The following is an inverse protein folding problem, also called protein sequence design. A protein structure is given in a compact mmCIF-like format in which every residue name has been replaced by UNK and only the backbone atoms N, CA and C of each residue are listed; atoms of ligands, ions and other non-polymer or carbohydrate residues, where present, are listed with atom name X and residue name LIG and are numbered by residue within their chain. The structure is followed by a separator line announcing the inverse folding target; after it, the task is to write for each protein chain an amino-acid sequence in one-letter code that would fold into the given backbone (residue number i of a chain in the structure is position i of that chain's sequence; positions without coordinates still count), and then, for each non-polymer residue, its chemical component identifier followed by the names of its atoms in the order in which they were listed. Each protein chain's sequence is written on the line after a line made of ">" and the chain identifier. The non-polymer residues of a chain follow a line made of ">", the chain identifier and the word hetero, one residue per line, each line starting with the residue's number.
data_IF_931694218661
#
_entry.id   IF_931694218661
#
_cell.length_a   1.000
_cell.length_b   1.000
_cell.length_c   1.000
_cell.angle_alpha   90.00
_cell.angle_beta   90.00
_cell.angle_gamma   90.00
#
_symmetry.space_group_name_H-M   'P 1'
#
loop_
_entity.id
_entity.type
_entity.pdbx_description
1 polymer ?
#
# COMPACT_ATOMS: atom_id res chain seq x y z
N UNK A 1 9.10 -16.12 3.68
CA UNK A 1 8.29 -15.35 3.40
C UNK A 1 7.99 -15.24 4.53
N UNK A 2 7.74 -14.36 5.49
CA UNK A 2 7.32 -14.14 6.36
C UNK A 2 5.52 -14.65 6.96
N UNK A 3 5.67 -15.48 7.54
CA UNK A 3 5.03 -16.33 7.94
C UNK A 3 3.40 -16.13 7.50
N UNK A 4 2.85 -14.94 8.10
CA UNK A 4 1.89 -14.09 8.07
C UNK A 4 1.57 -13.30 7.08
N UNK A 5 2.58 -12.94 6.10
CA UNK A 5 2.13 -12.10 4.73
C UNK A 5 1.98 -13.12 3.05
N UNK A 6 2.24 -14.51 3.80
CA UNK A 6 1.83 -15.52 2.61
C UNK A 6 0.19 -15.19 2.48
N UNK A 7 -1.08 -15.26 3.44
CA UNK A 7 -1.67 -15.29 3.38
C UNK A 7 -3.10 -14.59 4.23
N UNK A 8 -2.39 -13.38 4.29
CA UNK A 8 -3.02 -11.91 4.46
C UNK A 8 -3.69 -11.30 3.51
N UNK A 9 -4.91 -10.47 3.74
CA UNK A 9 -5.55 -9.65 2.98
C UNK A 9 -5.10 -9.25 1.72
N UNK A 10 -3.39 -8.64 1.72
CA UNK A 10 -2.74 -7.99 0.41
C UNK A 10 -2.25 -9.20 -0.23
N UNK A 11 -2.12 -10.22 0.08
CA UNK A 11 -0.99 -11.22 -0.40
C UNK A 11 -1.34 -11.37 -2.02
N UNK A 12 -2.46 -11.34 -3.10
CA UNK A 12 -2.94 -11.09 -4.14
C UNK A 12 -2.11 -9.86 -4.55
N UNK A 13 -1.90 -8.65 -4.04
CA UNK A 13 -1.00 -7.79 -5.11
C UNK A 13 0.28 -7.86 -4.50
N UNK A 14 1.10 -8.94 -3.59
CA UNK A 14 2.24 -8.77 -2.83
C UNK A 14 2.55 -9.95 -3.96
N UNK A 15 2.12 -10.75 -4.67
CA UNK A 15 2.40 -12.33 -5.06
C UNK A 15 2.21 -11.70 -6.52
N UNK A 16 1.83 -10.47 -7.37
CA UNK A 16 1.61 -10.30 -8.58
C UNK A 16 3.16 -9.68 -9.24
N UNK A 17 3.39 -10.26 -9.87
CA UNK A 17 4.27 -9.31 -10.54
C UNK A 17 4.12 -8.80 -12.62
N UNK A 18 3.19 -8.20 -12.44
CA UNK A 18 2.92 -7.91 -14.07
C UNK A 18 3.84 -7.04 -14.38
N UNK A 19 4.10 -7.37 -15.98
CA UNK A 19 5.12 -6.33 -16.36
C UNK A 19 4.44 -4.77 -16.28
N UNK A 20 4.92 -3.69 -15.92
CA UNK A 20 4.80 -2.47 -15.44
C UNK A 20 5.23 -1.66 -17.04
N UNK A 21 4.27 -1.42 -17.22
CA UNK A 21 5.01 -0.27 -18.64
C UNK A 21 5.25 0.98 -18.40
N UNK A 22 5.93 1.77 -18.51
CA UNK A 22 6.47 3.08 -18.02
C UNK A 22 5.87 3.93 -18.25
N UNK A 23 5.76 3.82 -19.75
CA UNK A 23 5.21 4.91 -20.56
C UNK A 23 3.78 5.21 -19.77
N UNK A 24 2.84 3.90 -19.43
CA UNK A 24 1.43 3.71 -19.32
C UNK A 24 1.03 4.22 -18.35
N UNK A 25 2.10 4.29 -16.74
CA UNK A 25 2.34 4.68 -15.72
C UNK A 25 2.38 6.34 -15.77
N UNK A 26 3.19 6.74 -16.30
CA UNK A 26 3.57 8.14 -16.81
C UNK A 26 2.60 8.66 -17.35
N UNK A 27 1.86 8.19 -18.28
CA UNK A 27 0.75 8.85 -19.40
C UNK A 27 -0.76 9.10 -18.25
N UNK A 28 -0.57 8.01 -17.55
CA UNK A 28 -1.50 8.28 -16.47
C UNK A 28 -1.85 9.22 -15.14
N UNK A 29 -0.40 8.95 -14.90
CA UNK A 29 -0.97 10.01 -13.78
C UNK A 29 -0.81 11.54 -14.58
N UNK A 30 -0.08 11.71 -15.67
CA UNK A 30 -0.08 12.79 -16.50
C UNK A 30 -1.18 13.53 -16.52
N UNK A 31 -2.16 12.84 -16.75
CA UNK A 31 -3.88 13.44 -17.85
C UNK A 31 -4.81 13.35 -16.26
N UNK A 32 -4.36 12.75 -14.95
CA UNK A 32 -5.03 12.21 -13.89
C UNK A 32 -6.14 13.61 -13.60
N UNK A 33 -6.54 13.60 -13.65
CA UNK A 33 -8.11 14.20 -12.18
C UNK A 33 -8.89 13.47 -11.61
N UNK A 34 -9.17 14.65 -10.24
CA UNK A 34 -10.14 13.79 -9.11
C UNK A 34 -11.63 14.57 -9.70
N UNK A 35 -12.50 13.72 -9.85
CA UNK A 35 -13.65 13.86 -9.99
C UNK A 35 -14.37 13.64 -8.74
N UNK A 36 -14.67 14.53 -7.34
CA UNK A 36 -15.20 14.64 -6.47
C UNK A 36 -16.47 14.15 -6.41
N UNK A 37 -17.64 13.92 -7.74
CA UNK A 37 -18.56 14.18 -8.14
C UNK A 37 -19.35 12.97 -8.77
N UNK A 38 -18.15 11.95 -8.51
CA UNK A 38 -18.11 10.83 -9.40
C UNK A 38 -19.49 10.07 -8.49
N UNK A 39 -20.26 8.97 -9.55
CA UNK A 39 -22.06 8.32 -9.47
C UNK A 39 -21.65 7.79 -7.85
N UNK A 40 -23.43 7.57 -7.27
CA UNK A 40 -23.22 7.70 -5.92
C UNK A 40 -22.62 8.39 -5.05
N UNK A 41 -22.11 9.88 -5.08
CA UNK A 41 -20.81 10.70 -4.09
C UNK A 41 -19.45 10.02 -3.74
N UNK A 42 -19.20 8.72 -4.41
CA UNK A 42 -18.11 7.93 -4.06
C UNK A 42 -17.19 8.93 -5.39
N UNK A 43 -15.94 9.34 -4.97
CA UNK A 43 -15.18 9.95 -6.10
C UNK A 43 -14.56 9.08 -6.73
N UNK A 44 -13.88 9.34 -7.99
CA UNK A 44 -12.94 8.39 -9.07
C UNK A 44 -11.95 9.18 -9.20
N UNK A 45 -10.93 8.80 -9.44
CA UNK A 45 -9.58 9.08 -10.51
C UNK A 45 -9.72 9.22 -11.91
N UNK A 46 -10.06 9.98 -12.85
CA UNK A 46 -9.95 9.94 -14.32
C UNK A 46 -8.83 10.16 -14.58
N UNK A 47 -8.56 9.50 -16.08
CA UNK A 47 -7.22 9.35 -16.65
C UNK A 47 -7.44 9.39 -18.40
N UNK A 48 -6.56 10.05 -19.18
CA UNK A 48 -6.41 9.76 -20.54
C UNK A 48 -5.50 8.73 -20.88
N UNK A 49 -5.07 7.91 -21.12
CA UNK A 49 -3.88 7.01 -21.88
C UNK A 49 -4.02 6.55 -23.42
N UNK A 50 -3.35 7.04 -24.49
CA UNK A 50 -3.25 6.57 -25.87
C UNK A 50 -4.25 6.77 -26.13
N UNK A 51 -5.61 8.08 -25.60
CA UNK A 51 -6.69 8.29 -26.47
C UNK A 51 -8.20 7.50 -25.73
N UNK A 52 -7.62 6.27 -24.79
CA UNK A 52 -8.71 5.44 -23.93
C UNK A 52 -9.05 6.20 -22.87
N UNK A 53 -10.26 6.52 -22.13
CA UNK A 53 -11.00 6.96 -20.78
C UNK A 53 -10.23 5.42 -19.55
N UNK A 54 -9.69 6.30 -18.84
CA UNK A 54 -9.48 5.47 -17.91
C UNK A 54 -10.21 5.77 -16.27
N UNK A 55 -11.01 5.16 -15.68
CA UNK A 55 -11.55 5.52 -15.11
C UNK A 55 -10.96 4.59 -13.17
N UNK A 56 -10.84 4.46 -12.17
CA UNK A 56 -10.50 4.63 -10.46
C UNK A 56 -10.75 4.68 -9.86
N UNK A 57 -11.79 3.43 -9.03
CA UNK A 57 -12.71 3.97 -8.38
C UNK A 57 -12.20 2.91 -7.09
N UNK A 58 -12.72 3.09 -6.09
CA UNK A 58 -12.31 2.04 -4.70
C UNK A 58 -12.95 1.26 -5.02
N UNK A 59 -13.87 0.83 -5.64
CA UNK A 59 -14.75 -0.51 -6.10
C UNK A 59 -13.65 -1.50 -7.27
N UNK A 60 -13.13 -0.46 -8.23
CA UNK A 60 -12.16 -1.45 -9.09
C UNK A 60 -11.17 -1.40 -8.45
N UNK A 61 -10.20 -0.49 -7.76
CA UNK A 61 -9.54 -1.08 -6.43
C UNK A 61 -10.23 -2.65 -5.79
N UNK A 62 -11.28 -2.26 -5.16
CA UNK A 62 -11.28 -3.46 -4.40
C UNK A 62 -11.42 -4.98 -5.17
N UNK A 63 -12.09 -4.70 -6.65
CA UNK A 63 -12.21 -5.85 -7.25
C UNK A 63 -11.05 -6.31 -7.98
N UNK A 64 -9.87 -5.73 -8.44
CA UNK A 64 -8.66 -5.73 -9.15
C UNK A 64 -7.96 -6.20 -8.20
N UNK A 65 -7.24 -5.41 -6.92
CA UNK A 65 -6.13 -6.21 -5.90
C UNK A 65 -6.76 -6.83 -5.04
N UNK A 66 -7.98 -7.31 -5.21
CA UNK A 66 -8.76 -8.28 -4.03
C UNK A 66 -8.48 -8.42 -2.75
N UNK A 67 -8.52 -7.23 -2.22
CA UNK A 67 -8.42 -7.08 -0.54
C UNK A 67 -9.49 -7.80 0.20
N UNK A 68 -10.31 -8.39 -0.45
CA UNK A 68 -11.31 -9.25 0.60
C UNK A 68 -11.92 -8.18 1.43
N UNK A 69 -11.95 -6.77 1.28
CA UNK A 69 -13.05 -5.83 2.29
C UNK A 69 -13.95 -5.15 1.67
N UNK A 70 -14.94 -4.45 2.43
CA UNK A 70 -16.31 -4.11 1.96
C UNK A 70 -16.26 -3.02 2.03
N UNK A 71 -17.35 -2.47 1.33
CA UNK A 71 -17.86 -1.04 1.87
C UNK A 71 -17.81 -0.88 2.96
N UNK A 72 -17.85 0.66 3.48
CA UNK A 72 -18.05 1.23 4.71
C UNK A 72 -17.64 0.95 5.84
N UNK A 73 -16.33 0.00 5.77
CA UNK A 73 -15.58 -0.65 6.58
C UNK A 73 -14.56 0.71 7.56
N UNK A 74 -14.04 0.79 8.79
CA UNK A 74 -13.07 1.83 8.75
C UNK A 74 -11.70 2.24 8.15
N UNK A 75 -11.57 3.17 7.74
CA UNK A 75 -9.83 3.31 7.19
C UNK A 75 -9.26 3.82 8.61
N UNK A 76 -9.84 3.95 9.78
CA UNK A 76 -9.05 4.42 11.02
C UNK A 76 -9.53 3.78 12.45
N UNK A 77 -9.22 2.95 13.25
CA UNK A 77 -9.28 2.73 14.33
C UNK A 77 -9.14 4.18 15.78
N UNK A 78 -9.62 3.92 16.91
CA UNK A 78 -9.41 4.97 17.84
C UNK A 78 -7.72 4.56 18.13
N UNK A 79 -7.33 5.61 18.54
CA UNK A 79 -5.73 5.53 19.14
C UNK A 79 -4.86 5.15 20.21
N UNK A 80 -6.05 4.60 21.28
CA UNK A 80 -5.93 3.83 22.31
C UNK A 80 -5.74 2.60 21.81
N UNK A 81 -6.72 1.65 20.84
CA UNK A 81 -6.67 0.57 20.45
C UNK A 81 -5.75 0.44 19.71
N UNK A 82 -5.02 1.46 18.32
CA UNK A 82 -4.06 1.26 17.87
C UNK A 82 -2.54 1.61 18.98
N UNK A 83 -2.74 1.76 19.81
CA UNK A 83 -1.55 2.14 20.77
C UNK A 83 -1.22 1.02 21.55
N UNK A 84 -2.21 0.34 21.92
CA UNK A 84 -2.04 -1.38 22.82
C UNK A 84 -1.63 -1.93 21.78
N UNK A 85 -1.96 -2.29 20.13
CA UNK A 85 -1.23 -3.51 19.35
C UNK A 85 0.25 -2.87 18.98
N UNK A 86 0.20 -1.53 19.33
CA UNK A 86 1.97 -1.13 18.78
C UNK A 86 2.72 -1.84 20.25
N UNK A 87 2.25 -1.72 21.21
CA UNK A 87 2.87 -2.14 22.24
C UNK A 87 3.38 -3.70 22.45
N UNK A 88 2.13 -4.35 21.67
CA UNK A 88 2.36 -5.99 21.66
C UNK A 88 3.21 -6.02 20.09
N UNK A 89 3.27 -5.32 19.21
CA UNK A 89 4.20 -5.41 18.45
C UNK A 89 5.43 -4.91 18.39
N UNK A 90 5.84 -4.68 19.67
CA UNK A 90 7.11 -4.44 20.39
C UNK A 90 8.00 -3.14 19.83
N UNK A 91 6.83 -2.36 19.36
CA UNK A 91 7.30 -0.56 18.78
C UNK A 91 7.82 0.76 20.28
N UNK A 92 8.59 0.59 20.12
CA UNK A 92 9.48 1.52 20.79
C UNK A 92 9.26 3.43 20.77
N UNK A 93 8.41 3.65 20.15
CA UNK A 93 8.73 5.38 20.19
C UNK A 93 7.38 5.77 20.37
N UNK A 94 6.78 6.55 19.92
CA UNK A 94 5.33 7.46 20.37
C UNK A 94 4.95 7.65 19.03
N UNK A 95 3.56 7.76 19.62
CA UNK A 95 2.66 7.68 18.48
C UNK A 95 1.38 8.38 18.87
N UNK A 96 0.85 9.54 17.74
CA UNK A 96 0.97 9.37 16.19
C UNK A 96 2.37 10.70 16.16
N UNK A 97 2.84 10.50 14.55
CA UNK A 97 3.06 9.43 13.70
C UNK A 97 3.76 8.11 14.47
N UNK A 98 4.02 7.19 13.25
CA UNK A 98 5.23 5.91 13.97
C UNK A 98 5.86 6.23 13.20
N UNK A 99 7.92 5.66 13.62
CA UNK A 99 8.44 5.66 12.93
C UNK A 99 9.12 4.17 12.83
N UNK A 100 9.19 3.99 11.10
CA UNK A 100 9.15 2.74 11.04
C UNK A 100 10.71 2.08 11.90
N UNK A 101 11.64 2.94 11.74
CA UNK A 101 12.73 2.50 12.00
C UNK A 101 12.84 1.77 13.71
N UNK A 102 11.57 2.24 14.47
CA UNK A 102 11.44 2.14 16.02
C UNK A 102 10.66 0.54 16.08
N UNK A 103 9.98 -0.43 14.92
CA UNK A 103 9.68 -1.37 15.29
C UNK A 103 11.07 -2.41 15.07
N UNK A 104 10.65 -3.44 15.70
CA UNK A 104 11.56 -5.02 15.24
C UNK A 104 11.71 -5.17 13.49
N UNK A 105 12.81 -5.54 13.38
CA UNK A 105 12.79 -5.80 12.02
C UNK A 105 11.55 -6.89 11.12
N UNK A 106 11.08 -7.97 11.37
CA UNK A 106 9.87 -8.11 10.84
C UNK A 106 8.46 -7.35 10.85
N UNK A 107 8.50 -6.44 11.87
CA UNK A 107 7.16 -4.95 11.77
C UNK A 107 7.78 -4.30 10.67
N UNK A 108 8.94 -3.87 10.68
CA UNK A 108 10.09 -2.75 9.88
C UNK A 108 9.66 -3.20 8.26
N UNK A 109 10.25 -4.53 7.52
CA UNK A 109 9.43 -4.77 6.42
C UNK A 109 8.40 -4.58 5.97
N UNK A 110 6.98 -4.96 6.91
CA UNK A 110 5.55 -4.22 6.84
C UNK A 110 5.44 -2.95 6.65
N UNK A 111 6.09 -2.51 7.71
CA UNK A 111 5.77 -0.98 7.48
C UNK A 111 6.86 -0.30 6.48
N UNK A 112 8.03 -0.69 5.74
CA UNK A 112 8.54 -0.40 4.52
C UNK A 112 7.99 -0.68 3.67
N UNK A 113 6.88 -1.87 3.26
CA UNK A 113 5.80 -2.11 2.46
C UNK A 113 4.76 -1.19 2.12
N UNK A 114 4.47 -1.07 3.25
CA UNK A 114 3.15 0.20 3.69
C UNK A 114 3.75 1.97 2.80
N UNK A 115 4.60 2.06 3.03
CA UNK A 115 5.58 3.19 3.02
C UNK A 115 5.43 3.26 1.10
N UNK A 116 6.09 2.15 1.01
CA UNK A 116 6.93 2.37 -0.42
C UNK A 116 5.48 2.04 -1.83
N UNK A 117 4.78 1.02 -1.56
CA UNK A 117 3.98 0.37 -2.31
C UNK A 117 2.45 0.68 -2.14
N UNK A 118 2.24 1.16 -0.89
CA UNK A 118 0.62 0.80 -0.48
C UNK A 118 0.10 2.80 0.18
N UNK A 119 1.07 3.22 0.84
CA UNK A 119 0.77 4.64 1.60
C UNK A 119 1.61 5.32 0.31
N UNK A 120 0.89 6.57 0.32
CA UNK A 120 1.46 7.78 -0.41
C UNK A 120 2.66 8.49 0.01
N UNK A 121 3.29 9.04 -0.75
CA UNK A 121 4.50 9.61 -0.25
C UNK A 121 4.28 11.47 -0.28
N UNK A 122 3.89 11.69 1.07
CA UNK A 122 4.15 12.92 1.84
C UNK A 122 4.72 13.37 3.10
N UNK A 123 5.33 12.06 3.62
CA UNK A 123 6.12 12.25 4.77
C UNK A 123 7.58 11.34 4.59
N UNK A 124 8.75 12.00 5.74
CA UNK A 124 10.17 11.30 4.87
C UNK A 124 9.49 9.93 5.27
N UNK A 125 10.85 8.59 4.69
CA UNK A 125 11.58 8.23 4.20
C UNK A 125 10.95 7.06 5.42
N UNK A 126 11.16 7.51 6.55
CA UNK A 126 10.73 6.97 8.18
C UNK A 126 9.36 6.96 8.82
N UNK A 127 8.53 8.33 8.34
CA UNK A 127 7.25 8.19 9.17
C UNK A 127 6.12 7.66 8.39
N UNK A 128 5.01 7.10 9.23
CA UNK A 128 3.93 6.82 8.92
C UNK A 128 3.08 7.08 9.42
N UNK A 129 2.10 7.55 8.32
CA UNK A 129 0.67 8.58 9.10
C UNK A 129 0.09 7.50 9.74
N UNK A 130 -1.28 7.89 10.58
CA UNK A 130 -2.09 7.59 11.47
C UNK A 130 -2.92 6.65 11.21
N UNK A 131 -3.34 6.63 9.67
CA UNK A 131 -3.89 5.82 8.52
C UNK A 131 -3.23 5.11 8.47
N UNK A 132 -2.36 5.17 7.88
CA UNK A 132 -1.38 4.06 7.42
C UNK A 132 -1.08 2.91 9.29
N UNK A 133 -0.58 3.63 9.86
CA UNK A 133 -0.01 2.88 10.81
C UNK A 133 -1.74 2.27 11.49
N UNK A 134 -2.65 2.25 11.23
CA UNK A 134 -4.01 1.83 11.45
C UNK A 134 -4.31 0.54 10.34
N UNK A 135 -3.68 0.38 9.43
CA UNK A 135 -3.99 -0.01 8.28
C UNK A 135 -2.83 -1.46 8.87
N UNK A 136 -2.02 -0.67 8.91
CA UNK A 136 -0.74 -2.03 9.05
C UNK A 136 -1.21 -2.67 10.49
N UNK A 137 -1.68 -2.29 11.72
CA UNK A 137 -2.53 -3.29 13.02
C UNK A 137 -3.40 -3.53 12.72
N UNK A 138 -4.62 -3.30 11.84
CA UNK A 138 -5.34 -4.08 11.20
C UNK A 138 -5.49 -5.09 10.31
N UNK A 139 -4.31 -5.05 9.10
CA UNK A 139 -3.73 -6.51 8.49
C UNK A 139 -3.61 -7.37 9.77
N UNK A 140 -2.26 -6.69 10.72
CA UNK A 140 -1.39 -7.48 11.97
C UNK A 140 -2.24 -8.57 12.57
N UNK A 141 -3.50 -7.96 12.74
CA UNK A 141 -5.07 -8.51 13.53
C UNK A 141 -6.02 -8.85 13.01
N UNK A 142 -5.92 -9.15 11.79
CA UNK A 142 -7.06 -9.49 10.48
C UNK A 142 -8.18 -8.88 10.91
N UNK A 143 -7.92 -7.33 11.71
CA UNK A 143 -9.47 -6.44 11.87
C UNK A 143 -9.89 -6.17 10.45
N UNK A 144 -11.65 -6.07 10.70
CA UNK A 144 -12.30 -5.22 8.98
C UNK A 144 -11.57 -3.63 8.96
N UNK A 145 -10.97 -4.09 7.68
CA UNK A 145 -10.63 -2.62 7.61
C UNK A 145 -10.49 -2.36 5.78
N UNK A 146 -11.42 -0.98 5.44
CA UNK A 146 -11.39 -0.74 3.98
C UNK A 146 -9.78 -0.31 3.11
N UNK A 147 -9.43 -1.10 2.90
CA UNK A 147 -7.99 -1.55 2.35
C UNK A 147 -8.00 -0.73 0.83
N UNK A 148 -9.27 -0.62 0.50
CA UNK A 148 -9.64 0.05 -1.16
C UNK A 148 -9.72 1.27 -0.83
N UNK A 149 -10.49 1.65 0.15
CA UNK A 149 -10.78 2.98 0.35
C UNK A 149 -9.34 3.80 0.79
N UNK A 150 -8.51 2.97 1.19
CA UNK A 150 -7.28 3.44 1.75
C UNK A 150 -6.64 3.90 1.10
N UNK A 151 -6.33 2.64 0.20
CA UNK A 151 -5.50 2.99 -1.23
C UNK A 151 -6.15 4.23 -2.21
N UNK A 152 -6.66 4.28 -2.25
CA UNK A 152 -7.95 5.85 -3.18
C UNK A 152 -7.91 6.72 -2.61
N UNK A 153 -7.96 6.68 -1.45
CA UNK A 153 -7.71 8.12 -0.88
C UNK A 153 -6.10 8.41 -0.74
N UNK A 154 -5.19 7.56 -0.71
CA UNK A 154 -3.66 7.51 -0.54
C UNK A 154 -3.04 8.67 -2.02
N UNK A 155 -4.14 7.56 -3.04
CA UNK A 155 -3.96 7.81 -4.52
C UNK A 155 -4.24 8.99 -4.79
N UNK A 156 -5.42 9.38 -4.48
CA UNK A 156 -5.98 11.20 -4.72
C UNK A 156 -4.80 11.90 -3.77
N UNK A 157 -4.54 11.81 -2.55
CA UNK A 157 -3.70 12.53 -1.67
C UNK A 157 -2.13 13.00 -2.14
N UNK A 158 -1.78 11.66 -3.42
CA UNK A 158 -0.41 11.96 -3.75
C UNK A 158 -0.70 12.69 -4.90
N UNK A 159 -1.83 12.66 -5.50
CA UNK A 159 -2.39 13.58 -7.32
C UNK A 159 -2.36 14.83 -6.74
N UNK A 160 -2.91 15.36 -5.42
CA UNK A 160 -2.50 16.66 -4.86
C UNK A 160 -1.63 17.52 -4.44
N UNK A 161 -0.46 16.07 -4.48
CA UNK A 161 0.78 16.89 -3.94
C UNK A 161 1.56 17.15 -5.14
N UNK A 162 2.88 17.81 -5.20
CA UNK A 162 3.67 18.44 -5.97
C UNK A 162 3.96 17.53 -7.29
N UNK A 163 4.24 18.07 -8.58
CA UNK A 163 4.70 16.91 -9.49
C UNK A 163 5.48 16.36 -9.79
N UNK A 164 6.31 16.79 -8.80
CA UNK A 164 7.76 16.15 -8.72
C UNK A 164 7.24 14.56 -7.76
N UNK A 165 6.36 14.59 -6.91
CA UNK A 165 5.81 13.68 -6.53
C UNK A 165 5.20 12.64 -7.18
N UNK A 166 4.27 12.47 -7.89
CA UNK A 166 3.33 12.04 -8.97
C UNK A 166 4.23 11.02 -9.74
N UNK A 167 5.57 11.00 -9.80
CA UNK A 167 6.23 10.19 -10.53
C UNK A 167 6.55 8.75 -10.26
N UNK A 168 5.56 7.61 -11.15
CA UNK A 168 5.66 6.49 -11.00
C UNK A 168 5.15 6.38 -9.49
N UNK A 169 4.23 6.68 -9.15
CA UNK A 169 3.02 5.92 -8.09
C UNK A 169 2.28 4.58 -8.37
N UNK A 170 2.00 4.10 -7.58
CA UNK A 170 1.34 2.45 -7.21
C UNK A 170 1.67 1.94 -8.71
N UNK A 171 2.60 1.37 -9.18
CA UNK A 171 3.04 1.30 -11.03
C UNK A 171 2.41 -0.56 -10.99
N UNK A 172 2.59 -1.09 -9.87
CA UNK A 172 1.72 -2.42 -9.91
C UNK A 172 0.28 -2.34 -9.69
N UNK A 173 0.09 -1.69 -9.04
CA UNK A 173 -1.67 -1.82 -8.80
C UNK A 173 -2.37 -1.21 -9.73
N UNK A 174 -1.66 0.04 -10.78
CA UNK A 174 -2.02 0.66 -11.88
C UNK A 174 -1.94 0.04 -13.01
N UNK A 175 -1.11 -1.38 -12.82
CA UNK A 175 -0.85 -1.94 -13.95
C UNK A 175 -1.48 -3.15 -14.10
N UNK A 176 -2.10 -3.63 -12.62
CA UNK A 176 -2.89 -4.66 -12.50
C UNK A 176 -4.16 -4.23 -13.28
N UNK A 177 -4.74 -2.91 -12.34
CA UNK A 177 -6.17 -2.41 -13.03
C UNK A 177 -5.91 -1.94 -14.62
N UNK A 178 -5.09 -1.60 -15.40
CA UNK A 178 -5.02 -1.64 -16.55
C UNK A 178 -5.09 -3.06 -17.22
N UNK A 179 -4.52 -3.90 -16.87
CA UNK A 179 -4.69 -5.36 -17.63
C UNK A 179 -5.86 -5.48 -17.44
N UNK A 180 -6.31 -5.93 -15.96
CA UNK A 180 -7.61 -6.35 -15.91
C UNK A 180 -9.11 -5.60 -16.83
N UNK A 181 -9.16 -4.14 -16.78
CA UNK A 181 -10.14 -3.30 -16.89
C UNK A 181 -10.05 -2.53 -18.27
N UNK A 182 -8.94 -2.58 -19.09
CA UNK A 182 -8.30 -2.15 -19.79
C UNK A 182 -7.33 -2.56 -21.12
N UNK A 183 -8.03 -3.99 -21.12
CA UNK A 183 -6.70 -5.02 -22.05
C UNK A 183 -6.56 -4.44 -23.34
N UNK A 184 -7.34 -3.71 -24.16
CA UNK A 184 -6.99 -2.70 -25.14
C UNK A 184 -6.06 -1.93 -25.56
N UNK A 185 -5.63 -1.35 -24.50
CA UNK A 185 -4.23 -0.54 -24.31
C UNK A 185 -3.32 -1.02 -25.08
N UNK A 186 -2.43 -0.42 -25.96
CA UNK A 186 -0.99 -0.80 -26.75
C UNK A 186 0.07 -0.76 -25.41
N UNK A 187 1.12 -1.91 -25.64
CA UNK A 187 1.84 -1.72 -24.75
C UNK A 187 3.13 -1.95 -25.37
N UNK A 188 3.83 -0.67 -24.82
CA UNK A 188 5.50 -0.47 -25.30
C UNK A 188 6.24 -1.88 -24.89
N UNK A 189 7.21 -1.58 -25.15
CA UNK A 189 8.49 -2.43 -24.65
C UNK A 189 9.41 -1.96 -23.53
N UNK A 190 8.93 -0.58 -23.33
CA UNK A 190 9.34 -0.33 -22.09
C UNK A 190 9.09 -0.18 -20.84
N UNK A 191 9.17 -1.17 -20.52
CA UNK A 191 8.98 -1.86 -18.96
C UNK A 191 9.96 -1.56 -17.38
N UNK A 192 9.01 -1.36 -16.24
CA UNK A 192 10.35 -1.27 -15.67
C UNK A 192 10.96 -2.68 -14.89
N UNK A 193 11.78 -2.87 -14.67
CA UNK A 193 12.36 -3.89 -14.44
C UNK A 193 12.12 -4.29 -12.54
N UNK A 194 10.99 -4.93 -11.96
CA UNK A 194 10.42 -5.48 -10.70
C UNK A 194 11.54 -5.89 -10.39
N UNK A 195 12.82 -6.17 -9.08
CA UNK A 195 12.98 -6.95 -8.68
C UNK A 195 12.61 -7.51 -7.73
N UNK A 196 12.29 -9.19 -7.91
CA UNK A 196 11.98 -9.92 -6.99
C UNK A 196 12.79 -9.56 -5.51
N UNK A 197 11.84 -9.87 -4.19
CA UNK A 197 12.78 -10.43 -2.97
C UNK A 197 13.43 -11.57 -2.94
N UNK A 198 14.86 -11.69 -3.37
CA UNK A 198 15.91 -12.97 -3.17
C UNK A 198 14.90 -13.61 -1.16
N UNK A 199 15.72 -15.19 -1.88
CA UNK A 199 16.01 -15.94 -0.34
C UNK A 199 16.39 -14.91 0.81
N UNK A 200 17.66 -14.92 0.20
CA UNK A 200 18.53 -13.73 1.10
C UNK A 200 18.24 -12.46 1.91
N UNK A 201 17.29 -11.68 1.36
CA UNK A 201 16.55 -10.66 2.15
C UNK A 201 15.92 -11.41 3.34
N UNK A 202 15.09 -12.38 3.06
CA UNK A 202 14.58 -12.86 4.48
C UNK A 202 15.44 -13.26 6.02
N UNK A 203 17.13 -13.63 5.17
CA UNK A 203 17.93 -13.97 6.78
C UNK A 203 17.75 -12.78 7.67
N UNK A 204 18.16 -11.56 6.82
CA UNK A 204 18.03 -10.92 7.58
C UNK A 204 16.94 -10.19 8.47
N UNK A 205 15.89 -10.77 7.90
CA UNK A 205 14.28 -10.33 9.18
C UNK A 205 14.56 -10.67 10.17
N UNK A 206 15.56 -11.44 10.15
CA UNK A 206 16.23 -12.40 12.00
C UNK A 206 16.97 -12.04 12.92
N UNK A 207 17.13 -10.67 12.32
CA UNK A 207 18.29 -10.26 12.90
C UNK A 207 17.67 -8.92 14.01
N UNK A 208 18.15 -8.96 14.89
CA UNK A 208 17.81 -7.32 16.29
C UNK A 208 19.26 -6.89 15.89
N UNK A 209 18.73 -5.70 15.96
CA UNK A 209 19.51 -4.56 16.24
C UNK A 209 20.34 -4.32 17.68
N UNK A 210 22.07 -4.12 17.71
CA UNK A 210 22.19 -4.23 18.94
C UNK A 210 21.74 -2.87 20.06
N UNK A 211 21.21 -1.81 19.50
CA UNK A 211 20.34 -1.40 20.20
C UNK A 211 18.98 -1.30 20.22
N UNK A 212 18.32 -2.84 20.11
CA UNK A 212 17.11 -2.70 20.28
C UNK A 212 16.93 -3.13 21.80
N UNK A 213 15.51 -2.33 22.36
CA UNK A 213 15.55 -2.95 24.03
C UNK A 213 14.30 -4.19 24.04
N UNK A 214 13.45 -4.10 22.89
CA UNK A 214 12.74 -5.44 22.87
C UNK A 214 12.69 -6.26 21.51
N UNK A 215 12.83 -7.65 21.78
CA UNK A 215 13.25 -8.22 20.90
C UNK A 215 11.95 -9.20 21.21
N UNK A 216 11.40 -9.20 19.66
CA UNK A 216 10.47 -9.84 18.82
C UNK A 216 10.88 -11.40 18.72
N UNK A 217 9.43 -12.06 19.20
CA UNK A 217 10.39 -13.41 19.46
C UNK A 217 9.41 -14.44 18.30
N UNK A 218 8.92 -13.98 17.64
CA UNK A 218 8.16 -14.75 16.50
C UNK A 218 7.16 -15.43 16.80
N UNK A 219 6.51 -15.81 17.73
CA UNK A 219 5.71 -16.42 18.10
C UNK A 219 3.87 -16.04 17.43
N UNK A 220 3.95 -15.18 16.92
CA UNK A 220 2.55 -14.78 16.39
C UNK A 220 2.29 -14.79 14.56
N UNK A 221 1.55 -15.65 14.49
CA UNK A 221 1.29 -15.59 12.88
C UNK A 221 0.55 -14.32 12.70
N UNK A 222 0.92 -13.68 11.07
CA UNK A 222 -0.62 -12.97 10.91
C UNK A 222 -1.75 -13.96 10.63
N UNK A 223 -2.67 -14.04 11.07
CA UNK A 223 -3.79 -14.43 10.89
C UNK A 223 -4.71 -13.59 9.52
#
# INVERSE_FOLDING_TARGET
>A
MIMGLNNCRISHVLRSNPFVFKDLIVDFWKNASVNNKGEGGVGNIESVIKGINIVISEQIIRDVLEFGDALKLPTKYPSSKVKEVLEKMCYEGTYPPTIKKQRPPYWRFLAHYFIICISGRKSGFDEISQTATSAIVALSMNWDYNFSKFVFEEMNRNHQGKKKDQFLMYPRFLQMILNEKYSQIERSSNTLEMKALGPSTFGLMKQSRKTTKITFQGARELV
#
